data_IF_360890048252
#
_entry.id   IF_360890048252
#
_cell.length_a   1.000
_cell.length_b   1.000
_cell.length_c   1.000
_cell.angle_alpha   90.00
_cell.angle_beta   90.00
_cell.angle_gamma   90.00
#
_symmetry.space_group_name_H-M   'P 1'
#
loop_
_entity.id
_entity.type
_entity.pdbx_description
1 polymer ?
#
# COMPACT_ATOMS: atom_id res chain seq x y z
N UNK A 1 -1.99 21.64 -3.64
CA UNK A 1 -0.53 20.78 -3.63
C UNK A 1 0.51 21.96 -3.43
N UNK A 2 1.49 21.94 -2.77
CA UNK A 2 2.23 22.53 -2.69
C UNK A 2 4.04 22.04 -2.71
N UNK A 3 4.85 22.69 -3.15
CA UNK A 3 6.08 22.01 -3.84
C UNK A 3 6.28 21.47 -2.22
N UNK A 4 6.57 21.65 -1.02
CA UNK A 4 6.86 21.01 -0.19
C UNK A 4 6.07 19.50 0.39
N UNK A 5 5.04 19.56 0.20
CA UNK A 5 4.03 18.33 0.31
C UNK A 5 4.02 17.80 -0.61
N UNK A 6 4.39 17.72 -2.41
CA UNK A 6 5.09 17.03 -3.31
C UNK A 6 6.21 16.63 -3.08
N UNK A 7 7.32 17.16 -2.49
CA UNK A 7 8.50 16.72 -2.62
C UNK A 7 8.36 15.30 -1.03
N UNK A 8 7.94 16.08 -0.04
CA UNK A 8 7.60 14.76 1.01
C UNK A 8 6.98 13.36 0.55
N UNK A 9 5.99 13.78 0.08
CA UNK A 9 5.31 12.09 -0.47
C UNK A 9 5.74 11.47 -1.73
N UNK A 10 6.85 12.40 -2.98
CA UNK A 10 7.78 11.54 -3.45
C UNK A 10 8.74 11.02 -2.76
N UNK A 11 9.51 11.67 -2.00
CA UNK A 11 10.52 11.28 -0.60
C UNK A 11 10.30 10.09 -0.03
N UNK A 12 9.25 10.31 0.50
CA UNK A 12 9.07 9.38 1.50
C UNK A 12 8.07 7.94 1.21
N UNK A 13 7.08 8.28 0.05
CA UNK A 13 6.56 7.13 -0.40
C UNK A 13 6.73 6.25 -1.21
N UNK A 14 7.61 6.80 -2.24
CA UNK A 14 8.30 6.24 -3.57
C UNK A 14 10.15 5.90 -3.91
N UNK A 15 10.65 7.13 -3.17
CA UNK A 15 12.17 7.50 -3.09
C UNK A 15 12.87 6.09 -2.14
N UNK A 16 12.11 6.55 -1.18
CA UNK A 16 12.54 5.76 0.30
C UNK A 16 12.57 3.83 -0.13
N UNK A 17 11.26 3.46 -0.38
CA UNK A 17 10.91 1.95 -0.56
C UNK A 17 11.73 1.72 -1.82
N UNK A 18 11.91 2.05 -2.41
CA UNK A 18 13.10 2.19 -4.05
C UNK A 18 14.71 1.83 -3.00
N UNK A 19 15.19 3.36 -2.57
CA UNK A 19 16.14 2.88 -1.92
C UNK A 19 16.64 1.79 -1.30
N UNK A 20 15.39 1.64 -0.02
CA UNK A 20 15.47 0.47 0.91
C UNK A 20 15.46 -1.20 0.23
N UNK A 21 14.80 -1.12 -1.15
CA UNK A 21 14.68 -2.23 -1.98
C UNK A 21 15.77 -2.79 -2.83
N UNK A 22 16.55 -1.47 -3.24
CA UNK A 22 18.14 -1.58 -3.66
C UNK A 22 19.31 -2.13 -2.44
N UNK A 23 19.08 -1.29 -1.30
CA UNK A 23 20.49 -2.19 -0.08
C UNK A 23 19.82 -3.41 0.21
N UNK A 24 18.17 -3.83 0.32
CA UNK A 24 17.78 -5.24 1.12
C UNK A 24 18.31 -6.31 -0.45
N UNK A 25 18.14 -6.04 -1.66
CA UNK A 25 18.74 -6.51 -2.78
C UNK A 25 20.16 -6.50 -3.11
N UNK A 26 20.87 -6.15 -2.33
CA UNK A 26 22.51 -5.95 -2.18
C UNK A 26 22.67 -6.92 -1.59
N UNK A 27 22.17 -6.79 0.08
CA UNK A 27 22.60 -7.08 0.85
C UNK A 27 22.17 -8.72 1.08
N UNK A 28 20.91 -9.02 0.74
CA UNK A 28 20.47 -10.45 0.76
C UNK A 28 21.95 -11.29 0.43
N UNK A 29 22.41 -12.62 0.69
CA UNK A 29 23.31 -13.66 0.25
C UNK A 29 22.43 -14.39 -0.98
N UNK A 30 23.54 -14.44 -1.85
CA UNK A 30 22.92 -15.17 -2.77
C UNK A 30 22.36 -16.82 -2.74
N UNK A 31 20.86 -16.73 -3.57
CA UNK A 31 20.37 -18.13 -3.29
C UNK A 31 19.53 -17.86 -2.02
N UNK A 32 19.51 -16.70 -1.45
CA UNK A 32 18.53 -16.65 0.28
C UNK A 32 17.17 -16.23 -0.58
N UNK A 33 15.86 -16.82 -0.37
CA UNK A 33 15.09 -16.59 -0.25
C UNK A 33 14.48 -14.94 0.21
N UNK A 34 13.83 -14.35 -0.59
CA UNK A 34 13.28 -12.76 -0.16
C UNK A 34 12.14 -12.37 -0.02
N UNK A 35 11.67 -11.74 0.73
CA UNK A 35 10.13 -10.78 0.41
C UNK A 35 10.61 -9.43 0.89
N UNK A 36 9.74 -8.21 -0.22
CA UNK A 36 9.38 -7.23 0.33
C UNK A 36 7.97 -6.76 -0.08
N UNK A 37 7.63 -6.36 1.24
CA UNK A 37 5.94 -6.46 1.18
C UNK A 37 5.89 -4.54 1.22
N UNK A 38 5.36 -3.79 0.24
CA UNK A 38 5.14 -2.36 0.33
C UNK A 38 3.64 -2.20 0.75
N UNK A 39 3.62 -1.45 1.90
CA UNK A 39 2.05 -0.80 1.86
C UNK A 39 1.97 0.77 1.46
N UNK A 40 1.00 0.11 0.54
CA UNK A 40 0.65 1.29 -0.58
C UNK A 40 -0.87 1.81 0.15
N UNK A 41 -1.72 2.12 -0.57
CA UNK A 41 -3.25 2.27 -0.72
C UNK A 41 -4.26 1.83 -1.41
N UNK A 42 -5.23 1.47 -1.12
CA UNK A 42 -6.69 1.05 -1.86
C UNK A 42 -6.54 2.09 -3.09
N UNK A 43 -6.36 3.02 -2.72
CA UNK A 43 -6.48 4.70 -3.75
C UNK A 43 -6.27 4.80 -4.88
N UNK A 44 -5.03 4.14 -4.99
CA UNK A 44 -4.42 3.60 -6.40
C UNK A 44 -5.15 3.25 -7.26
N UNK A 45 -6.34 1.95 -6.91
CA UNK A 45 -7.57 1.97 -7.18
C UNK A 45 -8.37 2.35 -7.71
N UNK A 46 -8.92 3.61 -6.75
CA UNK A 46 -10.57 4.20 -6.66
C UNK A 46 -9.41 5.44 -6.55
N UNK A 47 -9.50 6.40 -7.65
CA UNK A 47 -8.73 7.80 -7.71
C UNK A 47 -10.07 8.70 -7.32
N UNK A 48 -9.08 9.82 -6.42
CA UNK A 48 -10.41 10.63 -6.15
C UNK A 48 -9.65 12.24 -6.48
N UNK A 49 -10.00 13.21 -7.28
CA UNK A 49 -9.86 13.96 -7.18
C UNK A 49 -8.86 15.03 -6.23
N UNK A 50 -8.99 14.33 -4.88
CA UNK A 50 -7.90 14.89 -3.83
C UNK A 50 -6.90 14.31 -3.76
N UNK A 51 -6.22 15.11 -2.29
CA UNK A 51 -4.73 14.12 -2.58
C UNK A 51 -3.85 13.53 -3.15
N UNK A 52 -3.21 14.96 -4.40
CA UNK A 52 -2.94 14.21 -6.07
C UNK A 52 -1.67 13.76 -5.79
N UNK A 53 -0.51 14.54 -4.95
CA UNK A 53 0.43 14.46 -4.93
C UNK A 53 0.72 12.61 -3.78
N UNK A 54 0.29 12.97 -3.11
CA UNK A 54 0.15 11.38 -2.37
C UNK A 54 -0.38 10.38 -3.08
N UNK A 55 -1.47 10.56 -4.01
CA UNK A 55 -2.28 9.46 -4.79
C UNK A 55 -1.38 9.02 -5.88
N UNK A 56 -0.23 10.23 -6.71
CA UNK A 56 0.82 9.80 -7.28
C UNK A 56 2.00 9.14 -6.65
N UNK A 57 2.09 9.50 -5.50
CA UNK A 57 3.43 9.03 -4.92
C UNK A 57 3.13 7.12 -4.46
N UNK A 58 2.07 7.07 -4.05
CA UNK A 58 1.62 5.45 -3.92
C UNK A 58 0.91 4.74 -5.51
N UNK A 59 0.52 5.52 -6.68
CA UNK A 59 0.57 4.83 -7.66
C UNK A 59 2.39 4.43 -8.14
N UNK A 60 2.82 5.57 -8.09
CA UNK A 60 4.45 5.15 -8.24
C UNK A 60 4.68 3.40 -7.79
N UNK A 61 4.45 3.88 -6.32
CA UNK A 61 4.81 2.92 -5.54
C UNK A 61 4.19 1.39 -5.75
N UNK A 62 2.88 1.33 -6.41
CA UNK A 62 2.25 0.23 -6.87
C UNK A 62 3.47 -0.36 -8.39
N UNK A 63 3.66 0.88 -9.22
CA UNK A 63 4.14 0.37 -10.21
C UNK A 63 5.58 -0.49 -10.07
N UNK A 64 6.28 0.54 -9.00
CA UNK A 64 7.38 -0.17 -8.77
C UNK A 64 7.61 -1.09 -8.17
N UNK A 65 6.29 -1.87 -6.99
CA UNK A 65 6.36 -3.30 -6.39
C UNK A 65 6.24 -4.47 -7.94
N UNK A 66 5.55 -3.63 -8.43
CA UNK A 66 5.59 -4.85 -9.98
C UNK A 66 6.76 -5.02 -10.88
N UNK A 67 7.37 -3.49 -11.29
CA UNK A 67 8.99 -3.85 -11.59
C UNK A 67 10.30 -4.45 -11.15
N UNK A 68 9.72 -3.89 -9.85
CA UNK A 68 10.76 -4.78 -8.91
C UNK A 68 10.56 -6.08 -8.68
N UNK A 69 9.09 -6.64 -8.92
CA UNK A 69 8.83 -8.03 -8.71
C UNK A 69 9.44 -8.92 -10.21
N UNK A 70 9.38 -8.33 -11.05
CA UNK A 70 10.68 -8.42 -11.91
C UNK A 70 11.53 -8.61 -12.37
N UNK A 71 12.23 -7.58 -11.77
CA UNK A 71 13.63 -7.24 -12.00
C UNK A 71 14.61 -8.47 -10.35
N UNK A 72 13.83 -8.64 -9.81
CA UNK A 72 14.52 -9.23 -8.36
C UNK A 72 13.78 -10.65 -8.63
N UNK A 73 13.51 -11.24 -9.37
CA UNK A 73 13.00 -12.51 -9.24
C UNK A 73 14.13 -13.28 -10.08
N UNK A 74 14.42 -14.88 -9.70
CA UNK A 74 13.41 -15.75 -8.76
C UNK A 74 14.07 -15.41 -7.28
N UNK A 75 15.17 -14.84 -6.83
CA UNK A 75 15.28 -14.57 -5.62
C UNK A 75 14.67 -13.83 -4.72
N UNK A 76 14.26 -12.74 -4.82
CA UNK A 76 13.66 -11.71 -4.03
C UNK A 76 11.79 -11.69 -4.70
N UNK A 77 10.92 -12.01 -3.64
CA UNK A 77 9.22 -11.93 -4.19
C UNK A 77 8.97 -10.15 -3.82
N UNK A 78 8.51 -9.66 -4.60
CA UNK A 78 7.62 -8.13 -4.00
C UNK A 78 6.66 -8.26 -4.06
N UNK A 79 5.70 -7.91 -3.19
CA UNK A 79 4.32 -7.70 -2.98
C UNK A 79 3.77 -6.74 -2.35
N UNK A 80 2.54 -6.19 -2.55
CA UNK A 80 2.16 -5.10 -1.71
C UNK A 80 0.70 -5.41 -0.67
N UNK A 81 0.04 -4.38 0.19
CA UNK A 81 -0.65 -4.56 0.83
C UNK A 81 -1.30 -3.27 0.65
N UNK A 82 -2.94 -2.61 0.11
CA UNK A 82 -3.58 -1.26 0.09
C UNK A 82 -4.68 -1.65 1.25
N UNK A 83 -3.78 -1.06 2.38
CA UNK A 83 -4.86 -0.62 3.37
C UNK A 83 -6.43 0.13 3.01
N UNK A 84 -7.31 0.02 3.69
CA UNK A 84 -8.27 1.17 3.96
C UNK A 84 -7.97 1.68 5.13
N UNK A 85 -9.61 2.53 5.37
CA UNK A 85 -9.15 3.81 7.40
C UNK A 85 -8.70 2.14 8.37
N UNK A 86 -7.49 2.41 8.53
CA UNK A 86 -6.81 2.04 9.91
C UNK A 86 -6.15 2.55 10.57
N UNK A 87 -5.84 3.51 10.08
CA UNK A 87 -5.52 4.64 11.94
C UNK A 87 -5.76 6.03 11.03
N UNK A 88 -5.98 6.37 12.30
CA UNK A 88 -6.66 8.12 12.15
C UNK A 88 -5.46 8.48 12.18
N UNK A 89 -5.73 9.98 11.00
CA UNK A 89 -4.53 10.73 10.66
C UNK A 89 -4.74 11.80 11.77
N UNK A 90 -3.35 12.70 11.51
CA UNK A 90 -3.01 13.19 12.31
C UNK A 90 -4.43 14.97 12.40
N UNK A 91 -4.31 15.22 11.16
CA UNK A 91 -5.53 16.35 10.97
C UNK A 91 -7.53 15.55 10.80
N UNK A 92 -6.95 14.27 11.38
CA UNK A 92 -8.29 13.94 11.45
C UNK A 92 -9.06 13.80 11.93
N UNK A 93 -10.51 14.13 12.71
CA UNK A 93 -10.96 14.13 14.07
C UNK A 93 -11.52 12.78 14.34
N UNK A 94 -12.03 12.43 15.38
CA UNK A 94 -12.46 10.77 15.94
C UNK A 94 -13.56 10.65 14.46
N UNK A 95 -14.38 11.73 14.66
CA UNK A 95 -15.92 11.69 13.67
C UNK A 95 -15.34 11.31 12.49
N UNK A 96 -14.94 11.62 11.65
CA UNK A 96 -14.23 12.36 10.31
C UNK A 96 -13.80 10.97 9.89
N UNK A 97 -13.06 10.16 11.14
CA UNK A 97 -12.40 8.86 10.78
C UNK A 97 -13.37 7.82 11.38
N UNK A 98 -13.87 7.99 11.92
CA UNK A 98 -15.43 7.36 11.92
C UNK A 98 -16.34 7.17 10.47
N UNK A 99 -16.47 7.80 10.17
CA UNK A 99 -17.75 8.35 8.73
C UNK A 99 -17.10 7.42 7.76
N UNK A 100 -15.73 7.54 7.52
CA UNK A 100 -14.35 7.12 6.76
C UNK A 100 -14.84 5.49 6.69
N UNK A 101 -14.65 4.36 7.38
CA UNK A 101 -15.39 3.33 7.64
C UNK A 101 -16.10 2.92 7.93
N UNK A 102 -17.16 4.38 7.90
CA UNK A 102 -18.67 3.65 8.03
C UNK A 102 -19.33 3.95 6.39
N UNK A 103 -18.33 4.48 5.46
CA UNK A 103 -18.69 4.63 4.29
C UNK A 103 -18.29 3.40 2.96
N UNK A 104 -17.18 2.68 3.64
CA UNK A 104 -16.72 1.42 3.02
C UNK A 104 -17.80 0.26 3.02
N UNK A 105 -17.86 -0.63 2.07
CA UNK A 105 -18.64 -1.47 1.74
C UNK A 105 -19.29 -2.21 2.86
N UNK A 106 -17.89 -3.16 3.70
CA UNK A 106 -18.59 -3.56 4.94
C UNK A 106 -18.40 -2.74 6.10
N UNK A 107 -18.55 -1.44 6.19
CA UNK A 107 -18.96 -0.22 7.24
C UNK A 107 -18.16 -1.25 8.64
N UNK A 108 -17.10 -1.03 8.65
CA UNK A 108 -15.74 -1.56 9.56
C UNK A 108 -14.47 -0.59 9.38
N UNK A 109 -14.19 -0.95 10.31
CA UNK A 109 -12.38 -0.39 10.39
C UNK A 109 -11.40 -1.67 10.17
N UNK A 110 -10.60 -0.81 9.13
CA UNK A 110 -9.68 -2.18 9.12
C UNK A 110 -8.85 -2.22 10.13
N UNK A 111 -7.81 -3.20 10.87
CA UNK A 111 -7.70 -3.39 12.20
C UNK A 111 -5.87 -3.62 11.95
N UNK A 112 -4.90 -3.43 12.29
CA UNK A 112 -3.65 -3.43 12.46
C UNK A 112 -3.31 -4.69 12.50
N UNK A 113 -3.39 -5.50 12.93
CA UNK A 113 -3.80 -7.22 13.20
C UNK A 113 -4.38 -7.64 12.20
N UNK A 114 -5.50 -7.58 10.97
CA UNK A 114 -5.62 -7.78 9.95
C UNK A 114 -4.35 -7.38 9.08
N UNK A 115 -3.92 -6.53 8.85
CA UNK A 115 -3.04 -5.88 8.39
C UNK A 115 -1.79 -7.13 8.42
N UNK A 116 -1.27 -7.49 9.80
CA UNK A 116 -0.12 -8.22 9.91
C UNK A 116 -0.27 -9.54 9.88
N UNK A 117 -2.29 -9.99 9.71
CA UNK A 117 -1.97 -11.67 9.58
C UNK A 117 -2.02 -11.53 7.75
N UNK A 118 -2.32 -10.56 7.19
CA UNK A 118 -2.09 -10.51 5.79
C UNK A 118 -0.50 -10.59 4.83
N UNK A 119 0.38 -9.68 6.22
CA UNK A 119 1.75 -9.70 5.41
C UNK A 119 1.90 -11.31 5.76
N UNK A 120 1.92 -12.05 7.15
CA UNK A 120 1.93 -13.39 7.40
C UNK A 120 1.57 -14.11 6.22
N UNK A 121 0.47 -13.88 5.78
CA UNK A 121 -0.34 -14.69 4.68
C UNK A 121 0.74 -14.71 2.69
N UNK A 122 1.14 -13.33 3.12
CA UNK A 122 1.97 -12.99 2.27
C UNK A 122 3.50 -13.25 1.75
N UNK A 123 4.38 -14.04 3.00
CA UNK A 123 5.33 -14.47 3.36
C UNK A 123 5.28 -15.85 3.20
N UNK A 124 4.09 -16.68 3.89
CA UNK A 124 4.16 -17.80 3.21
C UNK A 124 3.17 -18.75 2.02
N UNK A 125 2.90 -17.48 1.51
CA UNK A 125 2.33 -17.96 0.02
C UNK A 125 3.94 -17.72 -1.15
N UNK A 126 4.65 -18.65 -1.27
CA UNK A 126 6.25 -18.63 -2.13
C UNK A 126 5.90 -18.44 -3.37
N UNK A 127 4.51 -18.19 -4.19
CA UNK A 127 4.17 -18.35 -5.86
C UNK A 127 3.55 -17.09 -5.69
N UNK A 128 3.38 -16.31 -4.63
CA UNK A 128 3.32 -14.80 -4.65
C UNK A 128 4.13 -13.75 -5.02
N UNK A 129 3.98 -12.74 -6.48
CA UNK A 129 5.02 -11.61 -6.40
C UNK A 129 3.95 -10.63 -7.40
N UNK A 130 4.74 -9.87 -7.30
CA UNK A 130 3.97 -8.33 -7.97
C UNK A 130 2.33 -8.55 -7.57
N UNK A 131 1.76 -8.94 -7.01
CA UNK A 131 0.35 -8.45 -6.31
C UNK A 131 0.22 -7.85 -5.13
N UNK A 132 -1.00 -6.75 -5.52
CA UNK A 132 -1.31 -5.66 -4.05
C UNK A 132 -2.78 -6.58 -3.69
N UNK A 133 -2.78 -6.80 -2.10
CA UNK A 133 -3.79 -7.16 -1.51
C UNK A 133 -3.83 -6.27 -0.45
N UNK A 134 -6.11 -5.85 -0.99
CA UNK A 134 -6.91 -4.89 -0.71
C UNK A 134 -7.28 -5.38 0.52
N UNK A 135 -6.92 -4.77 1.88
CA UNK A 135 -7.57 -4.70 3.11
C UNK A 135 -7.99 -3.42 3.34
N UNK A 136 -9.60 -2.98 3.04
CA UNK A 136 -10.24 -1.65 2.97
C UNK A 136 -11.61 -1.96 3.08
N UNK A 137 -11.91 -3.04 3.46
CA UNK A 137 -13.78 -3.29 3.47
C UNK A 137 -14.53 -2.65 2.17
N UNK A 138 -13.37 -3.19 0.76
CA UNK A 138 -14.39 -2.88 -0.27
C UNK A 138 -14.00 -1.31 -0.47
N UNK A 139 -13.79 -0.52 -0.31
CA UNK A 139 -13.13 0.82 -0.32
C UNK A 139 -13.03 1.28 -1.76
N UNK A 140 -12.12 0.61 -2.03
CA UNK A 140 -11.68 0.49 -3.50
C UNK A 140 -12.42 0.47 -5.20
N UNK A 141 -13.36 -0.34 -4.41
CA UNK A 141 -14.92 -0.68 -4.91
C UNK A 141 -15.89 0.72 -5.60
N UNK A 142 -15.67 1.61 -4.63
CA UNK A 142 -16.60 2.92 -4.44
C UNK A 142 -17.55 2.67 -3.83
N UNK A 143 -18.31 4.08 -3.81
CA UNK A 143 -19.55 3.46 -2.80
C UNK A 143 -20.62 3.08 -3.47
N UNK A 144 -21.37 2.91 -2.68
CA UNK A 144 -23.00 1.73 -2.97
C UNK A 144 -23.58 3.04 -3.27
N UNK A 145 -23.98 2.75 -4.41
CA UNK A 145 -25.10 3.52 -5.03
C UNK A 145 -26.35 2.98 -4.08
N UNK A 146 -27.10 3.55 -3.34
CA UNK A 146 -28.52 3.33 -2.66
C UNK A 146 -29.78 3.61 -4.21
N UNK A 147 -30.10 2.47 -4.33
CA UNK A 147 -31.33 2.25 -4.86
C UNK A 147 -32.17 2.62 -4.59
#
# INVERSE_FOLDING_TARGET
VTQGSWDKHMQINLRAPFVLSQAFAEQIPNATPGAIINIIDQRVWNLTPDFTSYTLSKAGLWTLTQTLAMALAPNIRVNAIGPGPTLQSKSQSPDEFSQEYAETLLKQQVTTEEIGRTVRFILDAPSLTGQMIAIDGGQHLGPVKSN
#
